data_IF_030391989770
#
_entry.id   IF_030391989770
#
_cell.length_a   1.000
_cell.length_b   1.000
_cell.length_c   1.000
_cell.angle_alpha   90.00
_cell.angle_beta   90.00
_cell.angle_gamma   90.00
#
_symmetry.space_group_name_H-M   'P 1'
#
loop_
_entity.id
_entity.type
_entity.pdbx_description
1 polymer ?
#
# COMPACT_ATOMS: atom_id res chain seq x y z
N UNK A 1 13.51 -17.35 5.30
CA UNK A 1 14.59 -15.87 5.72
C UNK A 1 14.66 -15.94 7.25
N UNK A 2 15.48 -16.06 8.26
CA UNK A 2 15.72 -15.85 9.93
C UNK A 2 15.87 -14.66 9.72
N UNK A 3 14.73 -13.52 10.47
CA UNK A 3 14.60 -11.87 11.18
C UNK A 3 14.82 -11.78 12.39
N UNK A 4 15.83 -11.63 12.49
CA UNK A 4 16.82 -10.92 13.58
C UNK A 4 15.89 -9.86 14.92
N UNK A 5 15.97 -10.20 16.01
CA UNK A 5 14.67 -9.30 17.22
C UNK A 5 14.98 -7.84 17.07
N UNK A 6 16.88 -7.60 16.24
CA UNK A 6 17.39 -6.45 16.41
C UNK A 6 16.89 -5.56 15.43
N UNK A 7 16.66 -5.96 14.50
CA UNK A 7 15.60 -5.59 12.84
C UNK A 7 14.27 -5.06 13.60
N UNK A 8 13.93 -5.78 14.45
CA UNK A 8 12.69 -5.29 14.40
C UNK A 8 12.56 -4.30 15.63
N UNK A 9 11.24 -2.87 14.82
CA UNK A 9 11.06 -2.16 15.32
C UNK A 9 9.28 -1.85 16.07
N UNK A 10 9.04 -1.83 17.20
CA UNK A 10 7.29 -1.88 17.41
C UNK A 10 7.10 -0.36 17.50
N UNK A 11 6.62 0.66 16.71
CA UNK A 11 6.64 2.03 17.35
C UNK A 11 4.65 1.96 17.76
N UNK A 12 4.32 2.82 18.69
CA UNK A 12 3.07 2.74 18.57
C UNK A 12 2.12 2.64 16.81
N UNK A 13 1.24 2.17 17.70
CA UNK A 13 -0.07 1.71 16.74
C UNK A 13 0.13 0.70 16.02
N UNK A 14 -0.49 0.30 15.10
CA UNK A 14 -0.69 -1.64 14.38
C UNK A 14 0.13 -1.64 13.50
N UNK A 15 1.32 -1.14 13.68
CA UNK A 15 2.52 -1.51 12.58
C UNK A 15 3.65 -2.07 13.67
N UNK A 16 5.46 -2.50 12.68
CA UNK A 16 5.83 -3.29 13.01
C UNK A 16 6.67 -2.91 11.66
N UNK A 17 8.19 -2.51 12.11
CA UNK A 17 9.11 -2.35 11.08
C UNK A 17 10.21 -3.22 11.29
N UNK A 18 10.95 -3.46 9.96
CA UNK A 18 11.93 -4.31 9.77
C UNK A 18 13.03 -3.62 8.59
N UNK A 19 14.28 -3.58 9.37
CA UNK A 19 15.21 -3.30 9.04
C UNK A 19 16.50 -3.69 8.21
N UNK A 20 16.93 -3.08 7.93
CA UNK A 20 18.29 -3.74 7.33
C UNK A 20 17.45 -5.24 6.12
N UNK A 21 16.33 -4.52 5.51
CA UNK A 21 15.77 -6.04 4.97
C UNK A 21 16.26 -5.87 3.42
N UNK A 22 16.82 -6.54 2.58
CA UNK A 22 17.44 -6.18 1.38
C UNK A 22 16.19 -6.43 0.28
N UNK A 23 16.72 -5.78 -0.98
CA UNK A 23 15.83 -6.09 -1.81
C UNK A 23 14.95 -7.43 -1.96
N UNK A 24 15.96 -8.45 -2.00
CA UNK A 24 15.70 -10.12 -2.38
C UNK A 24 14.68 -10.28 -1.04
N UNK A 25 15.18 -10.26 0.18
CA UNK A 25 14.77 -10.71 1.63
C UNK A 25 12.99 -10.15 1.39
N UNK A 26 12.98 -8.81 1.32
CA UNK A 26 11.63 -8.16 1.29
C UNK A 26 10.80 -9.24 -0.33
N UNK A 27 10.95 -9.24 -1.04
CA UNK A 27 10.53 -10.07 -2.02
C UNK A 27 9.88 -11.49 -1.74
N UNK A 28 10.95 -12.09 -0.86
CA UNK A 28 11.10 -13.49 -0.21
C UNK A 28 9.95 -13.06 0.82
N UNK A 29 9.80 -12.23 1.96
CA UNK A 29 8.63 -11.75 2.90
C UNK A 29 7.82 -11.82 1.87
N UNK A 30 7.63 -11.15 1.01
CA UNK A 30 6.27 -10.39 0.33
C UNK A 30 5.43 -11.96 -0.11
N UNK A 31 6.44 -12.77 -0.91
CA UNK A 31 5.92 -14.15 -1.31
C UNK A 31 5.39 -15.35 -0.05
N UNK A 32 6.36 -15.08 0.63
CA UNK A 32 5.83 -16.16 2.35
C UNK A 32 4.68 -16.01 2.49
N UNK A 33 4.59 -14.17 2.89
CA UNK A 33 2.97 -13.26 3.09
C UNK A 33 2.03 -14.28 2.18
N UNK A 34 2.35 -14.45 1.32
CA UNK A 34 1.33 -14.18 0.28
C UNK A 34 0.05 -13.44 -0.38
N UNK A 35 -0.57 -13.97 -1.42
CA UNK A 35 -2.04 -12.54 -1.25
C UNK A 35 -2.94 -12.36 -1.14
N UNK A 36 -3.15 -13.59 0.02
CA UNK A 36 -4.74 -13.81 0.73
C UNK A 36 -4.50 -12.79 2.23
N UNK A 37 -3.59 -12.13 2.09
CA UNK A 37 -3.02 -10.71 3.49
C UNK A 37 -4.20 -9.86 4.00
N UNK A 38 -3.78 -9.64 5.54
CA UNK A 38 -5.15 -8.34 5.84
C UNK A 38 -4.63 -7.29 6.08
N UNK A 39 -2.89 -7.71 6.29
CA UNK A 39 -1.99 -6.65 6.80
C UNK A 39 -1.03 -5.92 5.20
N UNK A 40 -0.71 -4.19 5.17
CA UNK A 40 -0.98 -3.49 4.34
C UNK A 40 0.96 -3.50 4.25
N UNK A 41 1.72 -3.35 3.32
CA UNK A 41 3.49 -3.29 3.54
C UNK A 41 3.87 -2.10 2.35
N UNK A 42 4.73 -1.83 3.44
CA UNK A 42 5.39 -0.37 2.33
C UNK A 42 7.03 -1.53 2.53
N UNK A 43 7.63 -0.71 1.64
CA UNK A 43 8.57 -1.12 1.71
C UNK A 43 9.80 0.13 0.70
N UNK A 44 11.04 0.51 1.82
CA UNK A 44 11.89 1.80 1.50
C UNK A 44 13.08 1.81 1.81
N UNK A 45 14.15 1.52 1.07
CA UNK A 45 15.75 1.94 1.11
C UNK A 45 15.57 0.96 2.49
N UNK A 46 15.68 -0.55 1.99
CA UNK A 46 15.72 -1.18 3.29
C UNK A 46 14.94 -1.32 4.64
N UNK A 47 13.98 -0.70 4.71
CA UNK A 47 13.09 -0.99 5.84
C UNK A 47 11.94 -1.26 5.26
N UNK A 48 11.09 -2.81 5.64
CA UNK A 48 9.96 -3.35 5.43
C UNK A 48 8.91 -2.61 7.08
N UNK A 49 8.02 -2.03 6.44
CA UNK A 49 6.82 -1.47 7.43
C UNK A 49 5.52 -2.55 6.86
N UNK A 50 5.09 -2.98 8.13
CA UNK A 50 4.01 -3.82 7.88
C UNK A 50 2.91 -3.66 8.86
N UNK A 51 2.24 -2.75 8.24
CA UNK A 51 0.50 -2.28 8.57
C UNK A 51 -0.47 -3.49 8.92
N UNK A 52 -1.24 -3.22 9.74
CA UNK A 52 -2.48 -4.15 10.38
C UNK A 52 -4.02 -2.81 9.99
N UNK A 53 -4.76 -2.29 9.09
CA UNK A 53 -5.40 -1.37 9.20
C UNK A 53 -6.39 -1.96 10.65
N UNK A 54 -6.84 -0.29 10.82
CA UNK A 54 -7.85 -0.23 12.46
C UNK A 54 -9.14 -0.09 11.30
N UNK A 55 -10.29 -0.47 12.09
CA UNK A 55 -11.65 -0.09 11.51
C UNK A 55 -11.66 1.19 11.03
N UNK A 56 -11.78 2.26 11.88
CA UNK A 56 -11.91 3.54 11.55
C UNK A 56 -10.79 3.99 10.29
N UNK A 57 -9.73 3.69 10.30
CA UNK A 57 -8.86 3.60 9.14
C UNK A 57 -9.60 3.05 7.39
N UNK A 58 -10.01 2.05 7.84
CA UNK A 58 -10.74 1.08 6.70
C UNK A 58 -12.37 1.89 6.38
N UNK A 59 -12.63 2.73 7.49
CA UNK A 59 -14.01 3.34 7.09
C UNK A 59 -13.63 4.37 6.72
N UNK A 60 -12.86 5.12 6.89
CA UNK A 60 -12.35 6.07 6.27
C UNK A 60 -12.04 6.55 4.84
N UNK A 61 -10.97 5.51 4.46
CA UNK A 61 -10.41 5.19 3.04
C UNK A 61 -11.75 4.71 2.48
N UNK A 62 -12.82 3.56 2.84
CA UNK A 62 -14.04 3.21 1.94
C UNK A 62 -14.97 4.71 1.45
N UNK A 63 -14.92 5.37 3.13
CA UNK A 63 -15.91 6.89 2.58
C UNK A 63 -15.51 8.17 1.39
N UNK A 64 -13.99 7.76 1.13
CA UNK A 64 -13.34 8.63 0.23
C UNK A 64 -13.30 7.79 -0.85
N UNK A 65 -12.82 6.89 -0.82
CA UNK A 65 -12.90 6.41 -1.99
C UNK A 65 -14.16 5.75 -2.93
N UNK A 66 -15.22 5.92 -2.45
CA UNK A 66 -15.98 5.79 -2.81
C UNK A 66 -16.81 7.14 -3.08
N UNK A 67 -16.62 8.45 -2.43
CA UNK A 67 -16.77 9.56 -2.97
C UNK A 67 -16.44 9.89 -4.36
N UNK A 68 -15.04 9.51 -4.45
CA UNK A 68 -14.00 9.58 -5.54
C UNK A 68 -14.65 8.92 -6.07
N UNK A 69 -15.33 7.65 -6.88
CA UNK A 69 -15.87 6.81 -7.42
C UNK A 69 -17.11 7.47 -8.39
N UNK A 70 -17.95 8.36 -6.81
CA UNK A 70 -19.33 8.73 -7.26
C UNK A 70 -19.47 9.94 -8.10
N UNK A 71 -17.97 10.73 -7.82
CA UNK A 71 -17.77 12.10 -8.88
C UNK A 71 -17.42 11.70 -9.89
N UNK A 72 -16.06 10.85 -10.26
CA UNK A 72 -15.42 10.61 -11.72
C UNK A 72 -17.17 9.85 -12.44
N UNK A 73 -18.12 8.78 -12.43
CA UNK A 73 -18.97 8.77 -12.66
C UNK A 73 -19.95 9.50 -13.40
N UNK A 74 -20.12 10.68 -12.09
CA UNK A 74 -20.86 11.66 -12.82
C UNK A 74 -20.42 12.70 -13.51
N UNK A 75 -18.73 13.03 -13.53
CA UNK A 75 -18.20 13.52 -14.70
C UNK A 75 -17.87 12.84 -15.95
N UNK A 76 -18.46 11.13 -16.50
CA UNK A 76 -18.41 10.37 -17.33
C UNK A 76 -16.60 10.28 -17.36
N UNK A 77 -15.91 10.45 -16.63
CA UNK A 77 -14.54 10.19 -16.29
C UNK A 77 -14.58 8.08 -15.77
N UNK A 78 -13.90 7.98 -17.14
CA UNK A 78 -13.22 6.54 -16.94
C UNK A 78 -12.45 6.26 -15.75
N UNK A 79 -11.80 5.09 -14.75
CA UNK A 79 -11.57 5.04 -13.87
C UNK A 79 -11.47 3.61 -13.59
N UNK A 80 -10.38 3.06 -13.02
CA UNK A 80 -9.94 1.98 -12.59
C UNK A 80 -9.37 1.93 -11.33
N UNK A 81 -10.07 1.58 -9.93
CA UNK A 81 -9.58 1.18 -9.04
C UNK A 81 -8.84 0.22 -8.51
N UNK A 82 -7.63 0.34 -7.61
CA UNK A 82 -7.09 -0.89 -7.26
C UNK A 82 -6.84 -1.09 -5.27
N UNK A 83 -7.37 -1.61 -4.54
CA UNK A 83 -7.18 -1.49 -3.02
C UNK A 83 -6.53 -2.32 -2.92
N UNK A 84 -5.10 -3.14 -3.14
CA UNK A 84 -4.68 -4.00 -2.52
C UNK A 84 -3.39 -4.73 -3.53
N UNK A 85 -3.12 -3.80 -4.58
CA UNK A 85 -2.06 -3.92 -5.50
C UNK A 85 -0.70 -3.46 -4.62
N UNK A 86 -0.01 -4.24 -4.08
CA UNK A 86 1.81 -3.76 -4.00
C UNK A 86 2.01 -3.43 -5.53
N UNK A 87 2.81 -2.14 -5.44
CA UNK A 87 3.39 -1.99 -6.27
C UNK A 87 4.83 -1.26 -6.36
N UNK A 88 5.97 -2.15 -7.34
CA UNK A 88 6.88 -2.44 -6.86
C UNK A 88 7.95 -1.78 -7.90
N UNK A 89 9.38 -1.15 -7.50
CA UNK A 89 10.27 -0.81 -8.46
C UNK A 89 11.55 -0.92 -7.63
N UNK A 90 11.89 -2.11 -7.93
CA UNK A 90 13.77 -1.82 -7.82
C UNK A 90 14.37 -0.95 -7.86
N UNK A 91 14.53 -0.36 -8.85
CA UNK A 91 15.68 0.60 -9.27
C UNK A 91 15.55 1.25 -8.22
N UNK A 92 14.16 1.89 -7.88
CA UNK A 92 14.04 3.19 -6.72
C UNK A 92 14.22 2.16 -5.18
N UNK A 93 13.93 0.88 -5.23
CA UNK A 93 14.23 0.77 -3.83
C UNK A 93 12.88 0.35 -2.96
N UNK A 94 12.22 0.94 -3.78
CA UNK A 94 10.31 1.00 -2.96
C UNK A 94 9.36 0.22 -3.24
N UNK A 95 8.85 -0.52 -2.51
CA UNK A 95 7.45 -1.08 -2.92
C UNK A 95 6.34 -1.17 -1.92
N UNK A 96 5.18 -0.37 -2.68
CA UNK A 96 3.78 0.24 -1.65
C UNK A 96 2.56 -0.59 -2.32
N UNK A 97 1.93 -0.49 -0.91
CA UNK A 97 0.70 -0.93 -1.06
C UNK A 97 -0.45 0.07 -1.01
N UNK A 98 -0.74 1.23 -1.47
CA UNK A 98 -1.46 2.46 -0.63
C UNK A 98 -2.86 1.89 -0.46
N UNK A 99 -3.87 2.36 0.08
CA UNK A 99 -5.02 1.89 0.82
C UNK A 99 -6.05 1.66 -0.39
N UNK A 100 -5.86 3.14 -1.13
CA UNK A 100 -6.95 2.83 -2.31
C UNK A 100 -6.31 3.51 -3.56
N UNK A 101 -6.23 3.31 -5.15
CA UNK A 101 -5.48 4.14 -5.73
C UNK A 101 -6.51 4.15 -7.04
N UNK A 102 -6.41 5.12 -7.94
CA UNK A 102 -7.00 4.94 -9.24
C UNK A 102 -6.47 5.04 -10.19
N UNK A 103 -6.26 4.47 -11.81
CA UNK A 103 -6.01 4.71 -12.77
C UNK A 103 -7.18 5.95 -13.29
N UNK A 104 -6.93 6.86 -14.20
CA UNK A 104 -7.75 7.66 -14.50
C UNK A 104 -7.26 7.92 -16.01
N UNK A 105 -6.12 8.84 -16.10
CA UNK A 105 -5.53 9.10 -17.86
C UNK A 105 -5.14 8.20 -18.39
N UNK A 106 -4.30 7.04 -17.20
CA UNK A 106 -3.37 6.13 -17.19
C UNK A 106 -4.62 4.12 -17.75
N UNK A 107 -5.98 4.78 -17.19
CA UNK A 107 -6.66 4.22 -16.89
C UNK A 107 -6.94 2.98 -18.28
N UNK A 108 -6.98 3.67 -19.52
CA UNK A 108 -7.01 2.62 -20.91
C UNK A 108 -5.78 1.73 -21.19
N UNK A 109 -4.52 2.09 -20.34
CA UNK A 109 -2.97 1.35 -20.53
C UNK A 109 -3.05 0.11 -19.68
N UNK A 110 -3.81 0.04 -18.67
CA UNK A 110 -3.29 -0.67 -17.30
C UNK A 110 -4.77 -1.66 -17.62
N UNK A 111 -6.56 -1.27 -18.16
CA UNK A 111 -7.55 -2.18 -17.95
C UNK A 111 -7.39 -3.85 -18.51
N UNK A 112 -7.55 -4.65 -17.48
CA UNK A 112 -7.65 -5.72 -17.73
C UNK A 112 -6.18 -6.36 -17.86
N UNK A 113 -4.90 -5.51 -17.34
CA UNK A 113 -4.32 -6.53 -16.96
C UNK A 113 -3.65 -7.18 -15.95
N UNK A 114 -3.63 -8.69 -15.60
CA UNK A 114 -3.92 -9.49 -14.32
C UNK A 114 -2.76 -8.38 -13.32
N UNK A 115 -1.40 -8.46 -13.73
CA UNK A 115 -0.08 -8.00 -12.92
C UNK A 115 0.25 -6.32 -13.54
N UNK A 116 0.10 -5.95 -12.69
CA UNK A 116 0.81 -4.04 -13.02
C UNK A 116 2.47 -4.08 -12.81
N UNK A 117 2.95 -3.81 -14.18
CA UNK A 117 4.67 -4.06 -13.81
C UNK A 117 5.05 -2.48 -13.82
N UNK A 118 5.39 -1.76 -13.46
CA UNK A 118 5.84 -0.01 -13.18
C UNK A 118 7.26 0.30 -14.07
N UNK A 119 7.79 -1.37 -14.50
CA UNK A 119 9.02 -1.48 -15.00
C UNK A 119 8.42 -0.95 -16.92
N UNK A 120 7.28 -0.86 -17.09
CA UNK A 120 6.82 -0.90 -18.44
C UNK A 120 5.79 -0.29 -18.83
N UNK A 121 5.06 -0.06 -17.56
CA UNK A 121 3.19 0.49 -17.23
C UNK A 121 3.11 1.37 -16.14
N UNK A 122 2.33 2.51 -16.41
CA UNK A 122 2.62 3.45 -15.36
C UNK A 122 2.21 2.99 -14.47
N UNK A 123 2.40 4.33 -13.31
CA UNK A 123 1.75 4.39 -11.82
C UNK A 123 0.34 4.50 -11.79
N UNK A 124 -0.37 4.21 -10.81
CA UNK A 124 -1.76 5.34 -10.66
C UNK A 124 -1.57 6.58 -10.46
N UNK A 125 -2.33 7.15 -11.01
CA UNK A 125 -2.77 8.54 -11.47
C UNK A 125 -2.96 9.37 -10.34
N UNK A 126 -3.97 8.57 -9.24
CA UNK A 126 -4.20 8.55 -7.81
C UNK A 126 -3.77 7.46 -6.89
N UNK A 127 -3.36 8.17 -5.84
CA UNK A 127 -3.45 7.38 -4.51
C UNK A 127 -3.74 7.69 -3.30
N UNK A 128 -4.31 6.96 -2.65
CA UNK A 128 -4.97 7.65 -1.24
C UNK A 128 -4.18 6.81 -0.15
N UNK A 129 -3.91 7.88 0.80
CA UNK A 129 -3.12 7.30 2.01
C UNK A 129 -4.52 8.05 3.23
N UNK A 130 -4.25 6.58 4.41
CA UNK A 130 -5.50 7.42 5.24
C UNK A 130 -4.69 7.34 6.79
N UNK A 131 -3.68 8.29 7.13
CA UNK A 131 -3.34 8.90 8.44
C UNK A 131 -4.36 8.92 9.36
N UNK A 132 -4.27 7.53 10.29
CA UNK A 132 -5.47 8.06 11.67
C UNK A 132 -3.73 8.13 12.88
N UNK A 133 -4.03 9.32 12.90
CA UNK A 133 -3.07 9.90 14.03
C UNK A 133 -3.88 9.69 15.45
N UNK A 134 -3.57 8.67 15.89
CA UNK A 134 -3.83 8.41 17.19
C UNK A 134 -3.49 9.71 18.23
N UNK A 135 -4.79 10.26 18.45
CA UNK A 135 -4.12 11.34 19.89
C UNK A 135 -3.52 10.29 20.72
N UNK A 136 -2.28 10.47 20.72
CA UNK A 136 -1.37 10.06 22.08
C UNK A 136 -2.09 9.97 23.50
N UNK A 137 -2.42 9.09 24.06
CA UNK A 137 -2.93 8.99 25.42
C UNK A 137 -2.49 10.45 26.06
N UNK A 138 -3.53 10.68 26.36
CA UNK A 138 -3.59 12.33 27.50
C UNK A 138 -3.05 11.88 29.04
N UNK A 139 -2.99 10.30 29.09
CA UNK A 139 -3.07 10.36 30.77
C UNK A 139 -2.12 9.02 30.56
N UNK A 140 -0.89 8.98 29.72
CA UNK A 140 0.11 8.33 30.48
C UNK A 140 1.53 9.23 30.01
#
# INVERSE_FOLDING_TARGET
>A
MLVKLQQLTVPPGQRVLLKDVSWQDFEGILADLGESRNSRIAYENNTLEIMAPLPEHESAKVIIADLLKVLMQELEIDFWPLGSTTFKNELMQQGIEPDDCFYIENEAKVRGKKRIDLTVGPPPDLALEIDVTSRTHPNI
#
